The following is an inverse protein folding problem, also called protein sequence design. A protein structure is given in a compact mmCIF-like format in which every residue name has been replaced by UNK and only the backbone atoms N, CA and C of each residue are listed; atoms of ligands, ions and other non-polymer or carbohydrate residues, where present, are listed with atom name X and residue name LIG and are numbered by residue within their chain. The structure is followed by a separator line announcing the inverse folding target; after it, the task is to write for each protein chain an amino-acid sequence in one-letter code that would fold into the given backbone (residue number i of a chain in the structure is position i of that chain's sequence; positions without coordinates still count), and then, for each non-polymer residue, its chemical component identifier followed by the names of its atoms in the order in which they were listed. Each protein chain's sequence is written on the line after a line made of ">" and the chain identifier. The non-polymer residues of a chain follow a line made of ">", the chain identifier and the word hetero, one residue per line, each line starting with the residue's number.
data_IF_254643375882
#
_entry.id   IF_254643375882
#
_cell.length_a   1.000
_cell.length_b   1.000
_cell.length_c   1.000
_cell.angle_alpha   90.00
_cell.angle_beta   90.00
_cell.angle_gamma   90.00
#
_symmetry.space_group_name_H-M   'P 1'
#
loop_
_entity.id
_entity.type
_entity.pdbx_description
1 polymer ?
#
# COMPACT_ATOMS: atom_id res chain seq x y z
N UNK A 1 26.97 31.01 -1.60
CA UNK A 1 26.53 30.52 -2.44
C UNK A 1 26.31 31.35 -3.73
N UNK A 2 26.44 31.23 -4.94
CA UNK A 2 26.09 32.48 -5.96
C UNK A 2 24.56 32.27 -6.23
N UNK A 3 23.91 33.29 -6.08
CA UNK A 3 22.77 33.82 -6.54
C UNK A 3 22.47 34.13 -7.91
N UNK A 4 21.07 34.01 -8.66
CA UNK A 4 21.12 34.55 -9.85
C UNK A 4 19.45 35.17 -9.73
N UNK A 5 19.33 36.33 -10.21
CA UNK A 5 18.14 36.47 -10.16
C UNK A 5 17.11 36.25 -11.24
N UNK A 6 15.64 35.83 -10.64
CA UNK A 6 14.80 35.26 -11.79
C UNK A 6 13.79 36.39 -11.24
N UNK A 7 12.22 35.70 -12.35
CA UNK A 7 11.45 37.06 -12.17
C UNK A 7 10.10 36.42 -12.63
N UNK A 8 9.12 37.09 -11.75
CA UNK A 8 7.50 36.24 -12.28
C UNK A 8 6.79 37.36 -11.46
N UNK A 9 5.36 37.27 -11.84
CA UNK A 9 4.41 37.95 -11.90
C UNK A 9 4.32 39.30 -10.67
N UNK A 10 5.03 38.64 -9.21
CA UNK A 10 5.20 39.25 -8.16
C UNK A 10 6.52 40.40 -8.01
N UNK A 11 7.48 39.63 -8.89
CA UNK A 11 8.87 40.82 -9.31
C UNK A 11 9.75 39.15 -9.24
N UNK A 12 10.87 40.43 -8.80
CA UNK A 12 12.10 39.57 -8.90
C UNK A 12 12.42 38.60 -7.57
N UNK A 13 13.26 37.54 -7.77
CA UNK A 13 13.44 36.71 -6.65
C UNK A 13 15.14 36.12 -6.59
N UNK A 14 15.71 36.31 -5.74
CA UNK A 14 17.32 35.25 -5.86
C UNK A 14 17.21 33.96 -5.66
N UNK A 15 17.67 33.22 -6.80
CA UNK A 15 17.67 31.98 -6.99
C UNK A 15 18.79 31.08 -6.61
N UNK A 16 18.97 30.12 -6.27
CA UNK A 16 20.70 29.56 -6.31
C UNK A 16 20.85 28.84 -7.38
N UNK A 17 22.17 29.55 -7.85
CA UNK A 17 23.04 29.54 -8.97
C UNK A 17 22.65 27.76 -9.77
N UNK A 18 23.29 27.31 -8.45
CA UNK A 18 23.78 25.44 -8.83
C UNK A 18 22.17 24.43 -9.18
N UNK A 19 21.31 25.50 -8.64
CA UNK A 19 19.67 24.87 -9.01
C UNK A 19 18.75 25.33 -9.84
N UNK A 20 18.50 24.51 -10.70
CA UNK A 20 17.15 24.22 -11.96
C UNK A 20 15.98 24.73 -11.11
N UNK A 21 15.67 25.19 -10.14
CA UNK A 21 13.98 25.48 -9.99
C UNK A 21 14.07 27.19 -9.93
N UNK A 22 12.82 27.61 -10.17
CA UNK A 22 13.31 29.30 -10.71
C UNK A 22 12.24 30.19 -9.45
N UNK A 23 11.97 31.32 -9.75
CA UNK A 23 11.09 32.03 -9.13
C UNK A 23 10.14 31.73 -8.20
N UNK A 24 8.91 30.69 -8.82
CA UNK A 24 7.59 30.18 -8.30
C UNK A 24 8.17 29.22 -6.83
N UNK A 25 9.10 28.02 -7.18
CA UNK A 25 9.52 27.24 -6.29
C UNK A 25 10.29 28.36 -4.95
N UNK A 26 11.23 28.45 -5.54
CA UNK A 26 12.32 29.87 -4.12
C UNK A 26 10.86 30.58 -3.47
N UNK A 27 9.48 31.08 -3.76
CA UNK A 27 8.79 31.87 -2.84
C UNK A 27 8.15 30.43 -2.27
N UNK A 28 7.95 29.77 -2.69
CA UNK A 28 7.59 28.24 -2.44
C UNK A 28 8.00 27.98 -0.97
N UNK A 29 9.16 27.58 -1.19
CA UNK A 29 10.50 27.24 0.16
C UNK A 29 10.70 28.42 1.00
N UNK A 30 10.09 29.83 0.67
CA UNK A 30 10.03 30.67 1.47
C UNK A 30 8.84 30.36 2.35
N UNK A 31 7.61 30.73 1.93
CA UNK A 31 6.65 30.72 2.57
C UNK A 31 5.85 29.54 3.47
N UNK A 32 6.28 28.27 2.71
CA UNK A 32 5.61 27.62 3.16
C UNK A 32 6.23 25.92 3.49
N UNK A 33 7.39 27.04 4.20
CA UNK A 33 8.42 25.75 5.29
C UNK A 33 7.58 25.23 6.33
N UNK A 34 6.72 24.31 5.90
CA UNK A 34 6.23 23.72 7.06
C UNK A 34 6.04 21.83 7.07
N UNK A 35 6.69 21.83 8.37
CA UNK A 35 7.50 20.47 8.61
C UNK A 35 8.23 20.07 7.76
N UNK A 36 9.08 18.44 7.60
CA UNK A 36 9.94 17.82 7.21
C UNK A 36 9.77 17.31 5.96
N UNK A 37 8.49 16.85 5.43
CA UNK A 37 8.15 15.67 4.63
C UNK A 37 7.94 16.31 3.57
N UNK A 38 8.64 16.06 2.25
CA UNK A 38 8.74 16.09 0.83
C UNK A 38 7.72 16.08 0.13
N UNK A 39 7.38 16.54 -0.88
CA UNK A 39 6.68 15.81 -2.08
C UNK A 39 7.12 14.22 -2.12
N UNK A 40 6.20 13.32 -2.31
CA UNK A 40 6.38 11.82 -2.97
C UNK A 40 7.20 12.14 -4.42
N UNK A 41 8.67 11.51 -4.59
CA UNK A 41 9.48 11.77 -6.23
C UNK A 41 8.70 10.64 -6.80
N UNK A 42 7.32 10.05 -6.83
CA UNK A 42 6.82 9.49 -7.53
C UNK A 42 5.97 10.39 -8.23
N UNK A 43 5.42 11.10 -7.78
CA UNK A 43 4.08 12.26 -8.36
C UNK A 43 4.72 13.11 -9.11
N UNK A 44 6.30 13.95 -8.97
CA UNK A 44 7.75 14.23 -10.01
C UNK A 44 7.40 13.54 -10.54
N UNK A 45 7.75 12.36 -10.74
CA UNK A 45 8.44 11.57 -12.27
C UNK A 45 6.65 11.78 -12.72
N UNK A 46 5.92 11.44 -12.34
CA UNK A 46 4.56 11.36 -12.51
C UNK A 46 4.04 12.49 -13.92
N UNK A 47 4.41 14.12 -12.99
CA UNK A 47 4.42 15.06 -14.05
C UNK A 47 5.15 15.32 -15.32
N UNK A 48 6.29 14.71 -15.08
CA UNK A 48 7.57 14.89 -15.70
C UNK A 48 7.11 13.97 -17.23
N UNK A 49 6.35 12.62 -16.48
CA UNK A 49 5.77 11.57 -17.84
C UNK A 49 4.71 12.71 -18.46
N UNK A 50 4.47 13.56 -18.10
CA UNK A 50 2.71 14.15 -18.18
C UNK A 50 3.33 15.67 -19.30
N UNK A 51 4.76 16.39 -18.17
CA UNK A 51 5.08 17.19 -19.66
C UNK A 51 6.14 16.34 -20.67
N UNK A 52 6.91 15.60 -20.82
CA UNK A 52 7.22 15.04 -21.46
C UNK A 52 6.09 14.13 -23.31
N UNK A 53 5.09 13.87 -22.41
CA UNK A 53 4.04 13.45 -23.32
C UNK A 53 3.35 14.36 -24.32
N UNK A 54 3.22 15.79 -23.34
CA UNK A 54 2.48 16.24 -24.25
C UNK A 54 3.34 17.51 -24.70
N UNK A 55 4.52 17.03 -24.57
CA UNK A 55 5.58 18.28 -25.70
C UNK A 55 5.63 17.66 -26.94
N UNK A 56 5.41 16.01 -27.02
CA UNK A 56 5.43 15.49 -28.34
C UNK A 56 4.13 15.60 -28.53
N UNK A 57 3.16 15.90 -28.52
CA UNK A 57 1.99 16.13 -28.62
C UNK A 57 1.56 17.09 -29.37
N UNK A 58 1.97 18.29 -28.71
CA UNK A 58 2.08 19.90 -29.21
C UNK A 58 3.38 19.79 -30.26
N UNK A 59 4.34 19.41 -30.80
CA UNK A 59 5.26 19.26 -32.00
C UNK A 59 4.54 18.44 -33.10
N UNK A 60 3.76 17.80 -32.99
CA UNK A 60 2.85 16.58 -33.82
C UNK A 60 1.46 17.68 -34.26
N UNK A 61 1.01 18.49 -33.20
CA UNK A 61 0.06 19.41 -33.80
C UNK A 61 0.40 21.00 -33.90
N UNK A 62 1.71 20.94 -34.60
CA UNK A 62 3.26 21.97 -34.59
C UNK A 62 2.64 23.23 -33.76
N UNK A 63 2.25 22.76 -32.61
CA UNK A 63 2.13 24.25 -31.70
C UNK A 63 3.21 24.42 -30.48
N UNK A 64 4.68 23.88 -30.74
CA UNK A 64 6.02 24.06 -30.28
C UNK A 64 6.56 23.65 -31.23
N UNK A 65 8.34 24.50 -31.73
CA UNK A 65 8.95 24.12 -32.71
C UNK A 65 9.45 22.50 -31.72
N UNK A 66 10.31 21.99 -33.13
CA UNK A 66 11.04 20.26 -32.69
C UNK A 66 11.83 20.49 -32.17
N UNK A 67 12.98 21.59 -31.87
CA UNK A 67 14.16 21.48 -31.26
C UNK A 67 13.61 21.93 -29.66
N UNK A 68 12.76 22.74 -29.43
CA UNK A 68 12.06 23.53 -28.04
C UNK A 68 11.56 21.28 -27.82
N UNK A 69 11.00 21.26 -28.16
CA UNK A 69 10.20 19.51 -28.27
C UNK A 69 10.91 18.81 -27.67
N UNK A 70 12.01 18.20 -28.11
CA UNK A 70 13.01 16.94 -28.00
C UNK A 70 13.86 17.96 -26.96
N UNK A 71 14.20 19.35 -26.52
CA UNK A 71 14.93 19.61 -25.07
C UNK A 71 13.87 19.10 -24.18
N UNK A 72 12.96 19.91 -24.53
CA UNK A 72 11.68 19.38 -23.12
C UNK A 72 11.35 17.55 -22.96
N UNK A 73 11.68 17.27 -23.86
CA UNK A 73 11.61 15.92 -24.03
C UNK A 73 12.81 15.35 -22.98
N UNK A 74 13.96 15.62 -23.37
CA UNK A 74 15.34 14.99 -23.10
C UNK A 74 15.30 15.59 -21.32
N UNK A 75 15.17 16.69 -20.85
CA UNK A 75 14.55 17.07 -19.74
C UNK A 75 14.07 16.15 -19.02
N UNK A 76 12.96 16.13 -19.40
CA UNK A 76 11.63 15.75 -18.81
C UNK A 76 12.76 13.94 -18.19
N UNK A 77 12.73 13.53 -19.26
CA UNK A 77 13.78 12.34 -19.08
C UNK A 77 14.68 12.19 -18.37
N UNK A 78 14.71 12.83 -18.06
CA UNK A 78 16.26 13.17 -16.87
C UNK A 78 15.53 13.22 -15.18
N UNK A 79 14.75 13.79 -15.61
CA UNK A 79 13.64 13.79 -14.25
C UNK A 79 12.87 12.51 -13.80
N UNK A 80 12.55 11.86 -14.85
CA UNK A 80 11.73 10.45 -14.75
C UNK A 80 13.26 9.70 -14.04
N UNK A 81 14.16 9.81 -14.88
CA UNK A 81 15.04 8.87 -14.50
C UNK A 81 16.27 9.12 -13.03
N UNK A 82 15.36 10.12 -12.62
CA UNK A 82 15.99 10.69 -11.39
C UNK A 82 17.62 11.57 -10.87
N UNK A 83 18.15 12.10 -12.13
CA UNK A 83 18.99 12.63 -12.18
C UNK A 83 19.27 13.71 -12.07
N UNK A 84 17.56 14.52 -11.53
CA UNK A 84 17.69 15.88 -11.16
C UNK A 84 16.53 16.03 -9.67
N UNK A 85 16.88 14.92 -8.69
CA UNK A 85 16.10 14.85 -7.87
C UNK A 85 16.31 15.69 -7.14
N UNK A 86 17.49 16.46 -6.16
CA UNK A 86 17.41 17.26 -5.35
C UNK A 86 17.16 19.11 -6.20
N UNK A 87 16.57 19.25 -7.11
CA UNK A 87 15.64 20.42 -7.41
C UNK A 87 14.66 20.10 -7.10
N UNK A 88 13.73 19.06 -6.44
CA UNK A 88 12.53 19.39 -6.36
C UNK A 88 11.97 18.65 -4.65
N UNK A 89 12.85 20.45 -3.91
CA UNK A 89 12.38 20.70 -2.66
C UNK A 89 11.16 21.10 -1.37
N UNK A 90 10.15 21.09 -2.36
CA UNK A 90 8.96 21.58 -1.82
C UNK A 90 8.03 20.40 -0.82
N UNK A 91 7.74 20.35 0.07
CA UNK A 91 6.64 20.21 1.21
C UNK A 91 5.46 19.66 0.95
N UNK A 92 5.10 18.45 1.48
CA UNK A 92 3.98 18.37 1.52
C UNK A 92 2.61 19.31 1.50
N UNK A 93 2.96 20.26 2.34
CA UNK A 93 1.99 21.19 3.27
C UNK A 93 2.24 22.32 2.09
N UNK A 94 1.56 22.55 1.22
CA UNK A 94 1.62 23.25 0.24
C UNK A 94 0.15 24.35 -0.64
N UNK A 95 -0.17 24.90 -1.22
CA UNK A 95 -1.09 25.02 -1.71
C UNK A 95 -1.98 23.53 -2.05
N UNK A 96 -3.36 23.39 -1.91
CA UNK A 96 -4.15 22.34 -1.77
C UNK A 96 -4.46 21.90 -3.32
N UNK A 97 -4.35 22.73 -4.43
CA UNK A 97 -3.96 22.22 -5.95
C UNK A 97 -2.76 21.38 -6.48
N UNK A 98 -1.45 21.61 -5.59
CA UNK A 98 -0.80 21.25 -6.08
C UNK A 98 0.17 22.28 -7.40
N UNK A 99 -0.34 23.68 -7.30
CA UNK A 99 0.38 24.06 -7.90
C UNK A 99 2.13 24.37 -8.07
N UNK A 100 2.45 24.88 -6.64
CA UNK A 100 3.61 25.12 -6.29
C UNK A 100 4.31 24.08 -7.15
N UNK A 101 4.10 22.29 -6.56
CA UNK A 101 4.57 21.22 -7.24
C UNK A 101 4.47 21.60 -8.88
N UNK A 102 3.99 21.12 -9.53
CA UNK A 102 3.53 21.45 -10.81
C UNK A 102 4.81 22.47 -11.21
N UNK A 103 4.59 23.74 -10.82
CA UNK A 103 5.71 24.58 -11.09
C UNK A 103 7.08 24.46 -10.84
N UNK A 104 7.72 23.78 -10.02
CA UNK A 104 8.29 23.38 -9.60
C UNK A 104 9.09 22.15 -10.65
N UNK A 105 8.40 21.54 -11.37
CA UNK A 105 8.39 20.44 -12.55
C UNK A 105 8.56 21.28 -13.26
N UNK A 106 7.50 22.30 -13.89
CA UNK A 106 7.88 22.93 -15.08
C UNK A 106 9.23 23.65 -15.07
N UNK A 107 9.66 24.75 -13.92
CA UNK A 107 10.89 25.12 -13.65
C UNK A 107 11.65 24.56 -13.58
N UNK A 108 11.97 23.51 -13.39
CA UNK A 108 13.05 22.67 -14.16
C UNK A 108 13.62 21.90 -15.26
N UNK A 109 12.29 21.59 -15.25
CA UNK A 109 12.67 21.02 -17.03
C UNK A 109 13.11 22.47 -17.88
N UNK A 110 12.10 23.44 -18.03
CA UNK A 110 12.44 24.38 -18.70
C UNK A 110 13.93 25.05 -18.46
N UNK A 111 14.51 25.23 -17.68
CA UNK A 111 15.70 25.23 -17.22
C UNK A 111 16.77 24.53 -17.59
N UNK A 112 16.46 23.29 -17.70
CA UNK A 112 17.45 21.91 -18.38
C UNK A 112 17.23 22.10 -19.67
N UNK A 113 15.96 22.53 -20.24
CA UNK A 113 15.94 22.05 -21.82
C UNK A 113 16.70 23.58 -22.23
N UNK A 114 16.87 24.77 -21.45
CA UNK A 114 17.69 25.89 -21.87
C UNK A 114 18.89 25.90 -21.94
N UNK A 115 19.44 25.45 -21.07
CA UNK A 115 21.17 24.61 -20.98
C UNK A 115 21.54 23.62 -21.86
N UNK A 116 20.91 22.74 -21.88
CA UNK A 116 20.76 21.94 -23.55
C UNK A 116 20.47 22.56 -24.40
N UNK A 117 20.02 24.05 -24.95
CA UNK A 117 20.27 24.29 -25.97
C UNK A 117 21.09 25.76 -25.87
N UNK A 118 22.03 25.29 -24.98
CA UNK A 118 23.13 27.00 -25.14
C UNK A 118 22.28 28.11 -24.50
N UNK A 119 21.05 28.42 -23.65
CA UNK A 119 21.10 29.48 -23.18
C UNK A 119 21.06 29.63 -21.94
N UNK A 120 20.52 31.25 -21.13
CA UNK A 120 21.17 31.12 -20.12
C UNK A 120 19.96 30.87 -19.04
N UNK A 121 20.06 29.94 -17.91
CA UNK A 121 19.37 29.71 -17.08
C UNK A 121 18.53 30.42 -16.16
N UNK A 122 17.13 30.59 -16.06
CA UNK A 122 16.53 31.26 -15.59
C UNK A 122 15.87 32.75 -16.56
N UNK A 123 16.44 32.81 -17.48
CA UNK A 123 15.95 33.64 -18.83
C UNK A 123 14.60 33.50 -19.54
N UNK A 124 14.38 32.14 -19.00
CA UNK A 124 12.91 31.95 -20.11
C UNK A 124 13.24 31.61 -21.03
N UNK A 125 14.33 31.45 -21.91
CA UNK A 125 14.52 31.62 -23.59
C UNK A 125 15.56 30.80 -24.03
N UNK A 126 15.55 30.08 -24.58
CA UNK A 126 14.31 29.71 -25.87
C UNK A 126 13.22 28.93 -25.15
N UNK A 127 12.67 28.35 -24.13
CA UNK A 127 11.93 27.83 -23.38
C UNK A 127 11.07 28.38 -22.44
N UNK A 128 10.61 28.55 -21.84
CA UNK A 128 9.33 29.24 -21.37
C UNK A 128 8.78 27.90 -20.34
N UNK A 129 8.59 28.43 -18.63
CA UNK A 129 7.59 27.11 -18.37
C UNK A 129 6.34 26.92 -18.29
N UNK A 130 5.74 28.10 -18.38
CA UNK A 130 4.44 28.25 -18.69
C UNK A 130 4.01 27.88 -20.10
N UNK A 131 4.75 28.82 -21.10
CA UNK A 131 4.07 28.99 -22.85
C UNK A 131 4.59 27.70 -23.52
N UNK A 132 5.64 26.73 -22.78
CA UNK A 132 6.04 25.51 -23.49
C UNK A 132 5.70 24.34 -22.86
N UNK A 133 6.35 24.31 -21.53
CA UNK A 133 6.31 23.11 -20.31
C UNK A 133 4.93 22.74 -19.85
N UNK A 134 4.05 23.83 -20.02
CA UNK A 134 3.27 23.91 -19.21
C UNK A 134 1.16 24.16 -20.27
N UNK A 135 1.97 24.18 -21.59
CA UNK A 135 1.05 24.36 -22.87
C UNK A 135 -0.37 23.83 -22.54
N UNK A 136 -1.33 24.21 -22.87
CA UNK A 136 -2.92 24.03 -22.70
C UNK A 136 -3.09 23.01 -21.45
N UNK A 137 -2.55 23.29 -20.32
CA UNK A 137 -3.07 22.54 -19.18
C UNK A 137 -2.61 23.78 -18.36
N UNK A 138 -3.53 22.76 -16.87
CA UNK A 138 -3.75 23.64 -15.96
C UNK A 138 -2.88 22.66 -14.88
N UNK A 139 -2.55 22.98 -13.63
CA UNK A 139 -2.58 22.15 -12.40
C UNK A 139 -3.67 21.50 -11.58
N UNK A 140 -4.91 22.01 -12.30
CA UNK A 140 -6.29 21.59 -12.18
C UNK A 140 -6.45 19.90 -12.00
N UNK A 141 -5.60 19.60 -13.83
CA UNK A 141 -5.83 17.90 -14.84
C UNK A 141 -4.22 17.81 -14.16
N UNK A 142 -3.27 18.68 -14.23
CA UNK A 142 -2.18 17.64 -14.48
C UNK A 142 -1.60 16.86 -12.71
N UNK A 143 -2.20 17.44 -12.22
CA UNK A 143 -1.46 16.87 -10.34
C UNK A 143 -2.69 15.90 -10.40
N UNK A 144 -3.77 15.91 -10.16
CA UNK A 144 -4.90 14.27 -10.26
C UNK A 144 -4.53 13.40 -11.52
N UNK A 145 -3.84 13.90 -12.42
CA UNK A 145 -3.55 12.87 -13.33
C UNK A 145 -2.16 12.23 -13.07
N UNK A 146 -1.27 13.11 -12.27
CA UNK A 146 -0.01 12.22 -11.61
C UNK A 146 0.05 11.49 -10.65
N UNK A 147 -1.24 11.99 -9.74
CA UNK A 147 -1.84 11.03 -8.64
C UNK A 147 -1.94 9.66 -8.85
N UNK A 148 -3.09 9.72 -10.27
CA UNK A 148 -3.29 7.90 -10.80
C UNK A 148 -2.29 7.77 -11.88
N UNK A 149 -1.28 8.16 -12.28
CA UNK A 149 -0.27 7.43 -13.12
C UNK A 149 0.74 7.16 -11.77
N UNK A 150 0.97 8.05 -10.42
CA UNK A 150 2.20 7.35 -9.27
C UNK A 150 1.13 6.29 -8.64
N UNK A 151 -0.63 6.25 -8.32
CA UNK A 151 -0.79 5.05 -7.46
C UNK A 151 -0.59 3.87 -8.65
N UNK A 152 -0.96 4.05 -9.99
CA UNK A 152 -1.13 2.72 -10.53
C UNK A 152 -0.02 2.16 -11.42
N UNK A 153 1.44 2.82 -11.30
CA UNK A 153 3.13 2.64 -11.01
C UNK A 153 3.19 1.83 -9.53
N UNK A 154 3.15 2.59 -8.94
CA UNK A 154 3.71 2.06 -7.45
C UNK A 154 3.38 0.39 -7.59
N UNK A 155 2.10 0.63 -7.89
CA UNK A 155 0.61 -0.78 -7.35
C UNK A 155 1.17 -1.48 -8.01
N UNK A 156 1.53 -1.78 -9.45
CA UNK A 156 1.56 -2.52 -10.45
C UNK A 156 3.39 -2.98 -10.20
N UNK A 157 4.47 -2.23 -10.20
CA UNK A 157 5.57 -2.58 -9.74
C UNK A 157 6.15 -2.85 -8.36
N UNK A 158 5.30 -2.92 -8.09
CA UNK A 158 5.93 -2.90 -6.05
C UNK A 158 4.63 -3.61 -5.15
N UNK A 159 3.44 -2.90 -4.88
CA UNK A 159 2.65 -3.32 -4.33
C UNK A 159 1.13 -4.96 -4.59
N UNK A 160 1.37 -5.06 -5.31
CA UNK A 160 0.61 -6.16 -6.33
C UNK A 160 2.01 -7.51 -5.91
N UNK A 161 3.34 -6.93 -6.49
CA UNK A 161 3.99 -8.59 -6.73
C UNK A 161 4.43 -8.84 -5.24
N UNK A 162 4.78 -7.75 -4.53
CA UNK A 162 5.00 -8.25 -3.19
C UNK A 162 4.15 -8.78 -2.18
N UNK A 163 2.46 -8.32 -2.37
CA UNK A 163 1.62 -9.38 -1.71
C UNK A 163 1.67 -10.31 -2.30
N UNK A 164 1.71 -10.85 -3.88
CA UNK A 164 2.00 -12.36 -4.50
C UNK A 164 2.90 -13.00 -3.69
N UNK A 165 3.95 -12.11 -3.15
CA UNK A 165 5.24 -13.04 -2.59
C UNK A 165 4.51 -13.53 -1.15
N UNK A 166 4.13 -12.57 -0.42
CA UNK A 166 3.04 -13.40 0.57
C UNK A 166 2.22 -14.37 0.44
N UNK A 167 1.57 -14.03 -0.74
CA UNK A 167 0.18 -14.95 -0.92
C UNK A 167 0.96 -16.52 -0.77
N UNK A 168 1.95 -16.49 -1.65
CA UNK A 168 2.54 -17.98 -2.09
C UNK A 168 3.16 -18.13 -0.99
N UNK A 169 3.94 -17.61 0.06
CA UNK A 169 4.48 -18.46 1.25
C UNK A 169 3.56 -19.23 2.28
N UNK A 170 2.12 -18.22 2.44
CA UNK A 170 0.81 -18.71 2.98
C UNK A 170 0.42 -19.74 2.52
N UNK A 171 0.34 -19.87 1.28
CA UNK A 171 -0.35 -21.59 0.91
C UNK A 171 0.81 -21.95 0.87
N UNK A 172 1.89 -21.80 0.54
CA UNK A 172 3.45 -23.13 0.81
C UNK A 172 3.08 -23.47 2.46
N UNK A 173 2.77 -22.80 3.58
CA UNK A 173 2.64 -23.04 4.51
C UNK A 173 1.85 -23.43 5.11
N UNK A 174 0.34 -23.39 4.43
CA UNK A 174 -0.82 -24.17 4.47
C UNK A 174 -1.01 -25.72 3.95
N UNK A 175 -0.09 -25.75 2.85
CA UNK A 175 0.06 -27.04 2.41
C UNK A 175 1.28 -27.96 2.92
N UNK A 176 2.17 -27.10 3.75
CA UNK A 176 3.11 -27.76 4.71
C UNK A 176 2.59 -28.40 5.74
N UNK A 177 1.88 -27.83 6.53
CA UNK A 177 0.72 -27.86 8.07
C UNK A 177 -0.30 -28.53 7.70
N UNK A 178 -0.44 -29.48 6.50
CA UNK A 178 -2.01 -29.80 6.42
C UNK A 178 -2.39 -31.28 6.95
N UNK A 179 -1.26 -31.60 7.29
CA UNK A 179 -1.89 -32.85 8.56
C UNK A 179 -1.28 -32.80 10.14
N UNK A 180 -1.23 -31.12 10.78
CA UNK A 180 -0.97 -31.23 11.77
C UNK A 180 -1.95 -30.62 12.43
N UNK A 181 -3.13 -31.53 13.19
CA UNK A 181 -3.59 -31.62 13.90
C UNK A 181 -3.39 -30.55 15.19
N UNK A 182 -4.54 -29.43 15.77
CA UNK A 182 -3.97 -28.68 16.65
C UNK A 182 -5.39 -28.41 17.35
N UNK A 183 -5.47 -27.82 18.39
CA UNK A 183 -6.56 -27.66 18.99
C UNK A 183 -7.09 -25.77 18.27
N UNK A 184 -8.52 -25.45 18.07
CA UNK A 184 -8.55 -24.40 17.64
C UNK A 184 -8.79 -23.31 18.66
N UNK A 185 -8.88 -22.23 18.62
CA UNK A 185 -9.56 -20.93 19.54
C UNK A 185 -10.46 -20.15 19.17
N UNK A 186 -11.78 -19.84 19.70
CA UNK A 186 -12.77 -19.12 19.95
C UNK A 186 -12.68 -18.10 20.57
N UNK A 187 -12.72 -16.85 20.60
CA UNK A 187 -13.09 -15.63 22.19
C UNK A 187 -11.56 -16.41 22.73
N UNK A 188 -10.32 -16.94 22.27
CA UNK A 188 -8.87 -17.07 22.38
C UNK A 188 -9.27 -17.99 23.87
N UNK A 189 -10.50 -18.86 23.76
CA UNK A 189 -10.80 -20.25 24.47
C UNK A 189 -10.53 -21.16 23.71
N UNK A 190 -10.44 -22.43 24.25
CA UNK A 190 -9.88 -23.60 23.60
C UNK A 190 -11.22 -24.11 22.83
N UNK A 191 -10.85 -24.43 21.95
CA UNK A 191 -12.55 -25.02 20.77
C UNK A 191 -12.03 -26.48 20.46
N UNK A 192 -13.13 -26.70 19.05
CA UNK A 192 -12.22 -28.16 18.50
C UNK A 192 -11.36 -28.34 17.64
N UNK A 193 -10.69 -29.16 17.12
CA UNK A 193 -10.09 -29.38 16.59
C UNK A 193 -9.90 -28.70 15.22
N UNK A 194 -8.63 -28.15 14.68
CA UNK A 194 -8.66 -27.97 13.11
C UNK A 194 -7.20 -28.56 12.48
N UNK A 195 -6.84 -28.26 11.21
CA UNK A 195 -5.24 -28.43 10.73
C UNK A 195 -4.82 -27.34 11.03
N UNK A 196 -3.13 -26.62 11.71
CA UNK A 196 -2.43 -25.80 11.33
C UNK A 196 -2.31 -25.79 9.84
N UNK A 197 -2.57 -26.51 9.29
CA UNK A 197 -2.92 -26.06 7.16
C UNK A 197 -4.06 -25.03 7.11
N UNK A 198 -5.14 -25.56 7.71
CA UNK A 198 -6.25 -25.23 7.11
C UNK A 198 -6.32 -23.47 8.18
N UNK A 199 -5.62 -23.34 9.62
CA UNK A 199 -5.43 -21.98 9.96
C UNK A 199 -4.75 -21.23 8.36
N UNK A 200 -3.71 -21.53 8.71
CA UNK A 200 -2.63 -20.90 7.03
C UNK A 200 -3.75 -20.14 6.37
N UNK A 201 -4.34 -21.64 5.55
CA UNK A 201 -5.31 -21.47 4.15
C UNK A 201 -6.50 -20.51 4.62
N UNK A 202 -6.70 -20.03 5.75
CA UNK A 202 -7.62 -18.75 6.03
C UNK A 202 -7.02 -17.62 5.81
N UNK A 203 -5.40 -17.36 6.20
CA UNK A 203 -4.63 -16.44 6.08
C UNK A 203 -4.09 -16.21 4.52
N UNK A 204 -4.16 -17.63 4.13
CA UNK A 204 -3.47 -17.28 2.64
C UNK A 204 -4.56 -16.45 2.10
N UNK A 205 -6.17 -17.23 2.44
CA UNK A 205 -7.59 -16.34 1.81
C UNK A 205 -7.56 -14.92 1.55
N UNK A 206 -7.36 -14.93 2.95
CA UNK A 206 -7.57 -13.18 2.94
C UNK A 206 -6.60 -12.43 2.47
N UNK A 207 -5.46 -12.91 2.35
CA UNK A 207 -3.85 -12.22 1.18
C UNK A 207 -4.75 -12.34 -0.12
N UNK A 208 -4.57 -13.09 -1.03
CA UNK A 208 -5.49 -13.58 -2.03
C UNK A 208 -6.84 -12.65 -2.21
N UNK A 209 -8.05 -12.37 -1.27
CA UNK A 209 -8.76 -11.45 -1.91
C UNK A 209 -8.52 -10.07 -1.88
N UNK A 210 -7.67 -9.89 -0.61
CA UNK A 210 -6.61 -8.42 -0.77
C UNK A 210 -6.31 -8.12 -2.12
N UNK A 211 -5.18 -9.22 -2.25
CA UNK A 211 -5.09 -8.51 -4.17
C UNK A 211 -6.02 -8.35 -4.67
N UNK A 212 -7.30 -9.07 -5.01
CA UNK A 212 -8.19 -9.00 -5.91
C UNK A 212 -8.84 -8.14 -5.96
N UNK A 213 -9.17 -7.54 -4.72
CA UNK A 213 -9.61 -5.68 -4.43
C UNK A 213 -8.98 -4.94 -5.10
N UNK A 214 -7.80 -5.16 -4.85
CA UNK A 214 -6.66 -3.78 -5.38
C UNK A 214 -6.55 -3.94 -6.78
N UNK A 215 -6.77 -4.98 -7.30
CA UNK A 215 -6.77 -5.06 -8.84
C UNK A 215 -7.81 -4.68 -9.33
N UNK A 216 -8.96 -4.93 -8.63
CA UNK A 216 -10.53 -4.16 -9.24
C UNK A 216 -10.54 -2.96 -8.80
N UNK A 217 -10.01 -2.28 -7.62
CA UNK A 217 -10.27 -1.06 -7.73
C UNK A 217 -9.22 0.13 -8.80
N UNK A 218 -8.08 -0.21 -8.97
CA UNK A 218 -7.28 0.24 -9.71
C UNK A 218 -7.77 0.46 -11.28
N UNK A 219 -8.76 -0.44 -11.54
CA UNK A 219 -9.40 0.14 -13.15
C UNK A 219 -10.21 1.06 -13.20
N UNK A 220 -10.45 2.14 -12.08
CA UNK A 220 -10.72 3.26 -11.54
C UNK A 220 -9.64 3.97 -12.36
N UNK A 221 -8.45 4.28 -11.51
CA UNK A 221 -7.35 4.43 -11.31
C UNK A 221 -6.92 4.65 -12.53
N UNK A 222 -7.26 3.43 -13.31
CA UNK A 222 -6.48 3.66 -14.88
C UNK A 222 -7.32 5.52 -16.02
N UNK A 223 -8.06 6.04 -15.09
CA UNK A 223 -9.06 7.09 -15.79
C UNK A 223 -8.06 8.60 -15.61
N UNK A 224 -7.77 9.46 -16.45
CA UNK A 224 -6.95 10.35 -16.39
C UNK A 224 -7.97 11.51 -16.39
N UNK A 225 -7.08 12.45 -15.60
CA UNK A 225 -8.31 13.85 -15.85
C UNK A 225 -7.80 15.03 -17.01
N UNK A 226 -6.13 14.49 -17.29
CA UNK A 226 -5.68 15.40 -18.20
C UNK A 226 -6.51 15.69 -19.60
N UNK A 227 -5.90 16.86 -19.91
CA UNK A 227 -6.51 17.86 -20.98
C UNK A 227 -8.31 18.19 -20.26
N UNK A 228 -8.57 17.69 -18.48
CA UNK A 228 -10.30 19.16 -18.49
C UNK A 228 -9.61 20.57 -18.24
N UNK A 229 -8.06 20.56 -18.08
CA UNK A 229 -7.38 21.86 -18.09
C UNK A 229 -8.17 22.76 -16.84
N UNK A 230 -8.49 23.96 -16.89
CA UNK A 230 -8.84 24.74 -15.45
C UNK A 230 -9.80 24.26 -14.63
N UNK A 231 -11.48 23.71 -15.19
CA UNK A 231 -12.58 23.16 -14.84
C UNK A 231 -13.27 22.65 -15.36
N UNK A 232 -12.49 21.76 -16.39
CA UNK A 232 -13.04 20.51 -16.73
C UNK A 232 -13.58 20.88 -18.35
N UNK A 233 -13.39 21.78 -19.02
CA UNK A 233 -13.90 22.00 -20.42
C UNK A 233 -12.98 21.92 -21.21
N UNK A 234 -11.35 21.88 -20.53
CA UNK A 234 -10.42 21.62 -21.85
C UNK A 234 -10.52 23.55 -22.54
N UNK A 235 -10.80 24.36 -22.11
CA UNK A 235 -10.23 25.74 -22.38
C UNK A 235 -9.06 25.68 -22.88
N UNK A 236 -8.36 26.46 -24.19
CA UNK A 236 -7.46 26.53 -24.62
C UNK A 236 -6.29 25.73 -25.08
N UNK A 237 -6.89 24.11 -25.23
CA UNK A 237 -6.45 23.03 -26.02
C UNK A 237 -7.32 22.55 -26.96
N UNK A 238 -6.34 22.03 -28.44
CA UNK A 238 -7.27 21.35 -29.31
C UNK A 238 -7.81 20.34 -29.03
N UNK A 239 -8.73 20.46 -30.17
CA UNK A 239 -9.98 19.11 -30.41
C UNK A 239 -9.07 17.45 -30.03
N UNK A 240 -9.39 16.95 -28.64
CA UNK A 240 -9.27 15.82 -28.79
C UNK A 240 -8.04 15.72 -28.38
N UNK A 241 -7.18 16.39 -27.46
CA UNK A 241 -6.02 16.85 -26.75
C UNK A 241 -6.04 15.42 -25.69
N UNK A 242 -6.81 15.70 -25.08
CA UNK A 242 -6.92 14.73 -23.91
C UNK A 242 -7.00 13.18 -24.83
N UNK A 243 -7.36 12.99 -25.55
CA UNK A 243 -6.97 11.20 -26.16
C UNK A 243 -6.14 11.31 -26.46
N UNK A 244 -5.12 11.97 -27.65
CA UNK A 244 -3.95 12.21 -27.91
C UNK A 244 -2.53 11.94 -26.81
N UNK A 245 -2.88 12.93 -25.25
CA UNK A 245 -1.83 12.83 -24.55
C UNK A 245 -1.81 11.50 -23.68
N UNK A 246 -3.01 11.22 -23.04
CA UNK A 246 -3.17 10.11 -22.61
C UNK A 246 -2.65 8.61 -23.45
N UNK A 247 -2.91 8.66 -24.79
CA UNK A 247 -2.76 7.63 -25.43
C UNK A 247 -0.76 7.64 -25.64
N UNK A 248 -0.03 8.74 -25.79
CA UNK A 248 1.10 9.32 -25.52
C UNK A 248 1.98 8.50 -23.96
N UNK A 249 0.78 9.14 -23.13
CA UNK A 249 1.45 8.94 -21.49
C UNK A 249 1.16 6.99 -21.48
N UNK A 250 -0.13 6.05 -22.07
CA UNK A 250 -0.62 4.98 -21.81
C UNK A 250 1.21 4.48 -22.59
N UNK A 251 1.59 4.61 -23.71
CA UNK A 251 2.86 4.54 -24.40
C UNK A 251 3.52 4.13 -23.87
N UNK A 252 4.23 5.75 -23.04
CA UNK A 252 5.25 5.65 -22.46
C UNK A 252 5.42 4.56 -21.07
N UNK A 253 4.58 4.79 -20.39
CA UNK A 253 4.36 3.98 -18.89
C UNK A 253 3.88 2.48 -19.45
N UNK A 254 3.21 2.30 -20.59
CA UNK A 254 2.98 0.60 -20.83
C UNK A 254 1.68 0.56 -20.57
N UNK A 255 1.07 1.25 -19.31
CA UNK A 255 -0.16 1.37 -18.95
C UNK A 255 -1.31 1.27 -19.35
N UNK A 256 -2.45 0.56 -19.60
CA UNK A 256 -3.52 1.16 -20.79
C UNK A 256 -4.33 2.24 -19.84
N UNK A 257 -3.80 3.34 -19.60
CA UNK A 257 -4.81 4.23 -18.97
C UNK A 257 -5.48 4.83 -20.27
N UNK A 258 -7.01 5.43 -19.54
CA UNK A 258 -7.60 6.19 -20.64
C UNK A 258 -8.04 7.66 -20.61
N UNK A 259 -8.61 8.06 -21.08
CA UNK A 259 -9.74 9.68 -20.78
C UNK A 259 -10.14 9.77 -19.76
N UNK A 260 -10.20 10.14 -18.86
CA UNK A 260 -11.72 10.00 -18.02
C UNK A 260 -13.09 10.58 -18.72
N UNK A 261 -13.81 9.71 -18.69
CA UNK A 261 -15.44 10.43 -19.91
C UNK A 261 -15.65 11.59 -18.80
N UNK A 262 -15.60 12.20 -17.76
CA UNK A 262 -16.19 13.00 -17.25
C UNK A 262 -14.63 13.98 -16.49
N UNK A 263 -14.56 14.93 -16.93
CA UNK A 263 -13.40 15.56 -16.79
C UNK A 263 -13.48 16.64 -15.34
N UNK A 264 -14.68 16.83 -15.61
CA UNK A 264 -15.45 17.87 -14.33
C UNK A 264 -15.11 17.25 -12.77
N UNK A 265 -16.16 15.86 -12.70
CA UNK A 265 -15.68 14.69 -11.54
C UNK A 265 -14.27 14.56 -11.26
N UNK A 266 -13.70 14.19 -12.10
CA UNK A 266 -11.69 13.93 -12.23
C UNK A 266 -10.97 15.09 -11.28
N UNK A 267 -11.59 16.55 -11.82
CA UNK A 267 -10.88 17.68 -11.37
C UNK A 267 -11.31 17.87 -9.64
N UNK A 268 -12.35 17.93 -9.75
CA UNK A 268 -13.00 17.92 -8.21
C UNK A 268 -13.38 16.98 -7.25
N UNK A 269 -13.72 15.76 -7.42
CA UNK A 269 -13.33 14.51 -6.88
C UNK A 269 -12.31 13.53 -7.02
N UNK A 270 -11.78 12.79 -5.89
CA UNK A 270 -10.44 11.79 -5.88
C UNK A 270 -11.49 10.50 -5.39
N UNK A 271 -12.69 10.34 -5.68
CA UNK A 271 -13.56 9.19 -5.75
C UNK A 271 -12.59 8.07 -5.75
N UNK A 272 -12.14 7.61 -7.14
CA UNK A 272 -11.11 6.33 -7.65
C UNK A 272 -10.31 6.42 -6.26
N UNK A 273 -9.61 7.64 -5.90
CA UNK A 273 -8.30 7.15 -5.06
C UNK A 273 -8.87 6.51 -3.24
N UNK A 274 -10.07 7.69 -2.86
CA UNK A 274 -10.87 6.98 -1.55
C UNK A 274 -10.77 5.77 -2.02
N UNK A 275 -11.87 5.22 -2.77
CA UNK A 275 -12.02 3.98 -3.36
C UNK A 275 -11.03 3.10 -2.50
N UNK A 276 -9.49 3.06 -3.85
CA UNK A 276 -8.59 2.20 -3.75
C UNK A 276 -7.99 2.77 -2.63
N UNK A 277 -7.72 3.48 -1.64
CA UNK A 277 -7.35 3.79 -0.23
C UNK A 277 -8.19 2.51 0.91
N UNK A 278 -9.45 2.41 0.61
CA UNK A 278 -10.21 1.67 0.78
C UNK A 278 -10.10 0.21 1.06
N UNK A 279 -9.43 0.25 -0.22
CA UNK A 279 -8.91 -1.56 -0.51
C UNK A 279 -7.68 -1.36 0.56
N UNK A 280 -6.49 -0.85 0.08
CA UNK A 280 -5.47 -0.66 1.42
C UNK A 280 -5.96 -1.08 2.56
N UNK A 281 -7.23 -0.60 3.21
CA UNK A 281 -7.29 -0.36 4.55
C UNK A 281 -8.22 -1.35 4.78
N UNK A 282 -8.61 -2.02 4.26
CA UNK A 282 -8.94 -3.30 4.22
C UNK A 282 -7.95 -4.67 4.23
N UNK A 283 -7.03 -4.32 2.99
CA UNK A 283 -5.79 -5.19 3.45
C UNK A 283 -5.29 -5.09 4.15
N UNK A 284 -4.71 -4.43 5.02
CA UNK A 284 -4.41 -3.75 6.52
C UNK A 284 -4.70 -4.17 7.80
N UNK A 285 -6.17 -4.76 8.08
CA UNK A 285 -7.07 -4.79 8.45
C UNK A 285 -7.12 -6.54 8.81
N UNK A 286 -6.45 -6.99 7.13
CA UNK A 286 -6.35 -8.87 7.64
C UNK A 286 -5.17 -8.67 7.46
N UNK A 287 -4.03 -7.85 7.30
CA UNK A 287 -2.96 -8.49 7.90
C UNK A 287 -2.54 -8.07 8.83
N UNK A 288 -3.12 -7.28 9.94
CA UNK A 288 -3.26 -6.71 11.27
C UNK A 288 -4.21 -8.29 11.94
N UNK A 289 -4.76 -8.74 11.88
CA UNK A 289 -5.36 -10.26 12.21
C UNK A 289 -4.09 -11.51 12.09
N UNK A 290 -4.09 -11.41 10.68
CA UNK A 290 -2.71 -12.66 10.53
C UNK A 290 -1.31 -12.26 11.25
N UNK A 291 -0.84 -11.11 11.32
CA UNK A 291 0.65 -11.17 12.51
C UNK A 291 0.53 -10.78 13.56
N UNK A 292 -1.01 -10.51 14.05
CA UNK A 292 -1.46 -10.69 15.67
C UNK A 292 -1.45 -12.70 15.91
N UNK A 293 -2.08 -13.44 15.11
CA UNK A 293 -2.57 -14.67 15.23
C UNK A 293 -0.94 -15.64 15.10
N UNK A 294 -0.29 -15.20 14.57
CA UNK A 294 1.11 -15.71 14.22
C UNK A 294 2.03 -15.28 15.63
N UNK A 295 1.81 -14.19 15.65
CA UNK A 295 2.37 -13.72 16.98
C UNK A 295 2.22 -14.42 18.29
N UNK A 296 0.99 -14.00 18.28
CA UNK A 296 -0.03 -15.40 19.72
C UNK A 296 0.58 -16.65 19.55
N UNK A 297 0.82 -17.55 18.88
CA UNK A 297 0.90 -18.56 18.40
C UNK A 297 2.20 -18.57 18.44
N UNK A 298 3.48 -17.90 18.35
CA UNK A 298 4.82 -18.05 18.45
C UNK A 298 4.77 -17.86 19.86
N UNK A 299 3.91 -17.15 20.68
CA UNK A 299 4.51 -16.38 22.17
C UNK A 299 5.10 -17.40 22.92
N UNK A 300 5.98 -17.45 23.73
CA UNK A 300 6.63 -18.00 25.09
C UNK A 300 8.13 -17.87 24.71
N UNK A 301 8.70 -19.30 24.89
CA UNK A 301 8.39 -20.50 24.30
C UNK A 301 7.85 -21.52 25.42
N UNK A 302 7.91 -21.08 27.16
CA UNK A 302 7.21 -22.24 27.74
C UNK A 302 6.24 -21.45 28.49
N UNK A 303 5.87 -20.26 28.90
CA UNK A 303 5.31 -19.33 29.25
C UNK A 303 3.77 -19.40 28.21
N UNK A 304 3.85 -18.99 27.43
CA UNK A 304 2.96 -19.03 25.62
C UNK A 304 2.60 -19.90 25.16
N UNK A 305 1.61 -19.90 24.19
CA UNK A 305 1.03 -21.08 23.52
C UNK A 305 2.32 -22.02 22.81
N UNK A 306 2.61 -21.33 22.17
CA UNK A 306 4.50 -22.12 22.05
C UNK A 306 4.06 -23.04 20.46
N UNK A 307 3.02 -22.42 20.01
CA UNK A 307 2.73 -23.60 19.17
C UNK A 307 3.30 -23.51 17.26
N UNK A 308 3.84 -22.29 17.48
CA UNK A 308 5.22 -21.81 16.37
C UNK A 308 6.61 -21.46 17.21
N UNK A 309 7.02 -21.98 16.30
CA UNK A 309 8.75 -21.30 15.99
C UNK A 309 9.16 -20.53 15.23
N UNK A 310 8.78 -19.30 15.41
CA UNK A 310 9.28 -18.09 14.37
C UNK A 310 10.73 -18.03 14.02
N UNK A 311 11.36 -17.46 13.06
CA UNK A 311 12.88 -16.90 12.42
C UNK A 311 13.45 -16.35 13.69
N UNK A 312 14.62 -15.76 14.05
CA UNK A 312 15.25 -15.27 14.78
C UNK A 312 16.05 -14.16 13.46
N UNK A 313 15.35 -12.93 13.63
CA UNK A 313 16.14 -11.90 12.94
C UNK A 313 16.88 -10.99 13.52
N UNK A 314 17.40 -10.66 14.80
CA UNK A 314 17.94 -9.92 15.34
C UNK A 314 18.32 -10.44 17.23
N UNK A 315 19.21 -9.90 17.80
CA UNK A 315 18.45 -9.96 18.94
C UNK A 315 17.65 -9.76 19.88
N UNK A 316 17.10 -10.53 20.72
CA UNK A 316 14.99 -9.88 21.19
C UNK A 316 15.30 -9.25 21.97
N UNK A 317 16.91 -8.84 22.68
CA UNK A 317 16.83 -8.26 23.96
C UNK A 317 18.15 -7.77 24.72
N UNK A 318 18.34 -6.62 24.85
CA UNK A 318 19.86 -6.49 25.81
C UNK A 318 19.96 -6.67 27.05
N UNK A 319 19.28 -7.81 27.80
CA UNK A 319 19.53 -7.82 28.90
C UNK A 319 18.54 -9.43 29.44
N UNK A 320 18.44 -9.97 27.84
CA UNK A 320 17.76 -11.29 28.33
C UNK A 320 18.35 -11.95 27.24
N UNK A 321 19.64 -13.08 27.49
CA UNK A 321 20.02 -13.26 26.22
C UNK A 321 19.38 -14.57 25.63
N UNK A 322 19.45 -14.60 24.54
CA UNK A 322 18.71 -15.94 23.81
C UNK A 322 16.99 -15.59 23.93
N UNK A 323 16.62 -14.36 23.87
CA UNK A 323 15.44 -14.06 23.47
C UNK A 323 14.71 -13.55 22.41
N UNK A 324 13.90 -13.81 21.90
CA UNK A 324 13.49 -14.07 20.48
C UNK A 324 12.18 -13.58 20.59
N UNK A 325 11.91 -12.19 19.83
CA UNK A 325 10.65 -11.89 19.43
C UNK A 325 10.10 -11.58 18.08
N UNK A 326 8.98 -11.41 17.90
CA UNK A 326 7.96 -11.56 16.83
C UNK A 326 8.25 -10.17 16.33
N UNK A 327 9.49 -9.48 16.21
CA UNK A 327 9.46 -8.38 15.69
C UNK A 327 9.15 -7.85 13.97
N UNK A 328 8.87 -8.69 13.21
CA UNK A 328 8.20 -8.37 11.86
C UNK A 328 6.93 -8.86 11.76
N UNK A 329 6.20 -9.13 13.20
CA UNK A 329 4.98 -9.38 13.27
C UNK A 329 4.49 -7.86 13.64
N UNK A 330 5.26 -7.87 14.80
CA UNK A 330 5.06 -6.00 14.89
C UNK A 330 5.26 -5.10 14.18
N UNK A 331 6.56 -4.96 13.45
CA UNK A 331 6.18 -3.81 12.14
C UNK A 331 5.14 -4.07 11.09
N UNK A 332 4.91 -5.51 10.72
CA UNK A 332 3.15 -5.13 9.85
C UNK A 332 2.14 -4.48 10.70
N UNK A 333 2.25 -4.87 12.26
CA UNK A 333 0.77 -4.10 12.66
C UNK A 333 0.81 -2.58 13.05
N UNK A 334 2.27 -1.95 13.21
CA UNK A 334 2.44 -0.95 12.87
C UNK A 334 2.07 -0.06 11.44
N UNK A 335 2.28 -0.86 10.44
CA UNK A 335 2.44 -0.53 9.28
C UNK A 335 0.77 -0.33 8.75
N UNK A 336 0.41 -1.35 10.00
CA UNK A 336 -1.39 -1.70 9.44
C UNK A 336 -2.57 -0.51 10.04
N UNK A 337 -1.58 0.07 11.33
CA UNK A 337 -2.30 1.27 12.27
C UNK A 337 -2.03 2.58 11.31
N UNK A 338 -0.69 2.69 10.87
CA UNK A 338 -0.15 3.80 9.56
C UNK A 338 -1.14 4.07 8.56
N UNK A 339 -1.75 2.60 8.05
CA UNK A 339 -2.45 2.51 6.87
C UNK A 339 -3.69 2.73 6.91
N UNK A 340 -3.92 2.59 8.00
CA UNK A 340 -5.75 2.99 8.66
C UNK A 340 -5.79 4.39 8.83
N UNK A 341 -4.91 4.98 9.87
CA UNK A 341 -4.62 6.84 10.08
C UNK A 341 -4.76 7.11 8.53
N UNK A 342 -4.15 7.00 7.06
CA UNK A 342 -3.87 7.49 6.09
C UNK A 342 -5.12 7.13 5.75
N UNK A 343 -5.83 6.16 5.53
CA UNK A 343 -7.24 6.12 4.74
C UNK A 343 -8.35 6.56 5.42
N UNK A 344 -8.42 7.01 6.89
CA UNK A 344 -9.41 8.00 7.86
C UNK A 344 -8.71 9.87 7.20
N UNK A 345 -7.65 10.28 7.15
CA UNK A 345 -7.12 11.59 6.53
C UNK A 345 -7.71 11.15 4.72
N UNK A 346 -7.31 10.63 3.89
CA UNK A 346 -7.61 10.34 2.52
C UNK A 346 -9.32 10.76 2.49
N UNK A 347 -10.08 9.92 3.52
CA UNK A 347 -11.71 10.10 3.19
C UNK A 347 -12.32 11.76 3.93
N UNK A 348 -11.39 11.93 4.53
CA UNK A 348 -12.20 13.76 5.15
C UNK A 348 -11.20 14.36 4.22
N UNK A 349 -10.24 14.06 3.36
CA UNK A 349 -10.06 15.03 2.55
C UNK A 349 -10.19 14.73 1.29
N UNK A 350 -10.88 13.71 0.90
CA UNK A 350 -11.75 13.85 -0.55
C UNK A 350 -13.21 14.26 -0.52
N UNK A 351 -13.63 14.39 0.99
CA UNK A 351 -14.69 14.96 1.23
C UNK A 351 -15.04 16.12 1.00
N UNK A 352 -13.63 17.08 1.08
CA UNK A 352 -13.50 18.86 0.81
C UNK A 352 -13.52 19.34 -0.45
N UNK A 353 -13.86 18.37 -1.73
CA UNK A 353 -14.17 19.21 -2.84
C UNK A 353 -15.23 20.00 -2.99
N UNK A 354 -15.17 20.94 -3.38
CA UNK A 354 -15.77 22.28 -3.70
C UNK A 354 -16.11 22.52 -5.39
N UNK A 355 -17.30 22.80 -6.03
CA UNK A 355 -17.46 23.44 -6.82
C UNK A 355 -16.52 22.30 -8.32
N UNK A 356 -15.40 22.93 -8.75
CA UNK A 356 -14.91 22.32 -9.98
C UNK A 356 -13.27 21.98 -9.39
N UNK A 357 -12.90 22.09 -8.34
CA UNK A 357 -11.88 21.58 -7.65
C UNK A 357 -11.63 21.37 -5.69
N UNK A 358 -10.87 19.99 -5.95
CA UNK A 358 -10.76 20.00 -4.47
C UNK A 358 -9.15 20.40 -4.26
N UNK A 359 -8.83 20.62 -2.78
CA UNK A 359 -7.74 21.50 -2.88
C UNK A 359 -7.09 20.97 -1.24
N UNK A 360 -7.34 19.49 -1.63
CA UNK A 360 -6.14 18.58 -0.33
C UNK A 360 -5.28 17.47 -1.31
N UNK A 361 -5.16 18.11 -2.63
CA UNK A 361 -4.37 16.84 -3.35
C UNK A 361 -2.84 16.73 -2.86
N UNK A 362 -2.17 17.37 -2.28
CA UNK A 362 -0.77 16.86 -2.03
C UNK A 362 -0.79 16.06 -0.58
N UNK A 363 -2.11 16.40 0.60
CA UNK A 363 -2.46 15.19 1.25
C UNK A 363 -2.60 14.06 0.80
N UNK A 364 -3.87 14.12 0.06
CA UNK A 364 -4.05 12.72 -0.53
C UNK A 364 -2.98 11.93 -1.35
N UNK A 365 -2.57 12.25 -2.12
CA UNK A 365 -0.89 11.78 -2.67
C UNK A 365 -0.13 11.30 -1.83
N UNK A 366 0.37 12.12 -0.75
CA UNK A 366 1.39 11.59 -0.29
C UNK A 366 0.78 10.54 0.76
N UNK A 367 -0.58 10.55 1.20
CA UNK A 367 -0.87 9.37 2.10
C UNK A 367 -1.19 8.43 1.29
N UNK A 368 -1.91 8.56 0.19
CA UNK A 368 -1.83 6.83 -0.42
C UNK A 368 -1.09 6.32 -0.71
N UNK A 369 0.56 7.19 -1.17
CA UNK A 369 1.64 6.02 -1.73
C UNK A 369 2.35 5.68 -0.78
N UNK A 370 2.72 6.73 0.61
CA UNK A 370 2.75 6.01 1.88
C UNK A 370 2.72 4.91 1.84
N UNK A 371 1.04 4.53 2.14
CA UNK A 371 0.26 3.59 2.27
C UNK A 371 0.88 2.45 1.64
N UNK A 372 1.05 2.43 -0.14
CA UNK A 372 1.13 1.55 -0.97
C UNK A 372 3.09 0.98 -0.42
N UNK A 373 3.55 2.07 -0.34
CA UNK A 373 4.88 1.84 0.16
C UNK A 373 5.22 0.84 1.03
N UNK A 374 4.46 1.27 2.17
CA UNK A 374 4.56 0.78 3.10
C UNK A 374 3.95 -0.53 3.78
N UNK A 375 2.75 -1.08 2.88
CA UNK A 375 1.67 -2.29 2.88
C UNK A 375 2.86 -3.30 2.15
N UNK A 376 3.78 -2.75 0.72
CA UNK A 376 4.31 -3.53 0.26
C UNK A 376 5.33 -3.77 0.62
N UNK A 377 6.68 -2.99 1.26
CA UNK A 377 7.85 -3.12 1.85
C UNK A 377 7.59 -4.17 3.48
N UNK A 378 6.59 -3.59 4.01
CA UNK A 378 5.88 -4.98 5.39
C UNK A 378 5.62 -5.96 4.79
N UNK A 379 5.14 -6.13 3.90
CA UNK A 379 5.11 -7.76 3.39
C UNK A 379 5.72 -8.28 2.82
N UNK A 380 6.67 -7.90 1.98
CA UNK A 380 7.57 -8.96 1.35
C UNK A 380 8.46 -9.02 2.55
N UNK A 381 9.05 -8.25 3.51
CA UNK A 381 9.85 -8.51 4.97
C UNK A 381 9.29 -9.84 5.69
N UNK A 382 7.65 -9.54 5.54
CA UNK A 382 7.26 -10.37 6.16
C UNK A 382 7.32 -11.43 5.97
N UNK A 383 6.66 -11.79 4.32
CA UNK A 383 7.15 -13.21 3.83
C UNK A 383 8.21 -13.62 3.97
N UNK A 384 9.45 -13.27 3.88
CA UNK A 384 10.58 -13.67 3.21
C UNK A 384 11.44 -13.90 4.97
N UNK A 385 11.20 -12.86 5.54
CA UNK A 385 12.06 -13.01 6.86
C UNK A 385 11.22 -13.40 8.30
N UNK A 386 9.74 -13.94 8.31
CA UNK A 386 9.18 -14.49 9.04
C UNK A 386 8.39 -15.83 8.43
N UNK A 387 7.21 -15.65 7.63
CA UNK A 387 6.38 -16.96 6.72
C UNK A 387 7.24 -17.66 6.39
N UNK A 388 7.97 -17.61 5.50
CA UNK A 388 9.22 -18.40 5.40
C UNK A 388 9.68 -19.45 5.95
N UNK A 389 10.21 -19.10 7.30
CA UNK A 389 10.77 -19.61 8.37
C UNK A 389 10.18 -19.61 9.51
N UNK A 390 9.16 -20.10 9.32
CA UNK A 390 8.03 -20.30 10.21
C UNK A 390 7.63 -22.10 10.30
N UNK A 391 8.45 -22.78 11.57
CA UNK A 391 8.41 -24.02 11.98
C UNK A 391 7.03 -24.86 12.78
N UNK A 392 6.19 -25.60 12.64
CA UNK A 392 5.05 -25.76 14.01
C UNK A 392 6.34 -26.80 14.71
N UNK A 393 5.49 -26.44 16.07
CA UNK A 393 6.16 -27.16 17.16
C UNK A 393 5.39 -28.30 17.75
N UNK A 394 5.44 -29.08 17.43
CA UNK A 394 4.86 -30.66 17.06
C UNK A 394 4.69 -30.85 18.90
N UNK A 395 5.60 -31.20 19.42
CA UNK A 395 5.31 -31.49 20.38
C UNK A 395 4.62 -30.42 21.64
N UNK A 396 4.26 -29.27 21.56
CA UNK A 396 3.69 -28.16 22.40
C UNK A 396 2.12 -28.62 21.97
N UNK A 397 1.73 -28.59 20.57
CA UNK A 397 0.94 -28.53 19.71
C UNK A 397 0.14 -30.24 20.20
N UNK A 398 0.98 -30.64 19.94
CA UNK A 398 0.24 -32.45 20.61
C UNK A 398 0.23 -32.09 22.18
N UNK A 399 0.74 -31.54 23.01
CA UNK A 399 0.47 -31.26 24.12
C UNK A 399 -0.80 -30.45 24.47
N UNK A 400 -1.00 -29.31 24.24
CA UNK A 400 -2.29 -28.66 24.50
C UNK A 400 -3.40 -29.79 23.53
N UNK A 401 -3.30 -30.22 22.38
CA UNK A 401 -4.72 -31.21 21.97
C UNK A 401 -4.95 -32.08 22.91
N UNK A 402 -3.67 -33.18 23.39
CA UNK A 402 -4.44 -34.26 24.45
C UNK A 402 -4.44 -33.39 25.72
N UNK A 403 -4.66 -32.80 25.80
CA UNK A 403 -4.97 -31.39 27.33
C UNK A 403 -6.59 -31.24 26.78
N UNK A 404 -6.65 -31.17 25.55
CA UNK A 404 -8.20 -30.30 24.97
C UNK A 404 -9.12 -31.30 25.61
N UNK A 405 -9.99 -30.20 26.38
CA UNK A 405 -11.52 -30.91 27.14
C UNK A 405 -12.47 -30.94 26.04
N UNK A 406 -12.15 -29.75 24.94
CA UNK A 406 -13.31 -29.69 24.09
C UNK A 406 -13.23 -30.73 22.81
N UNK A 407 -12.81 -31.79 22.62
CA UNK A 407 -12.73 -33.12 22.31
C UNK A 407 -13.91 -33.68 22.91
N UNK A 408 -14.74 -33.43 23.41
CA UNK A 408 -15.64 -34.02 24.12
C UNK A 408 -17.06 -33.16 23.13
N UNK A 409 -16.98 -32.81 22.01
CA UNK A 409 -17.77 -32.62 21.00
C UNK A 409 -18.20 -33.47 20.68
N UNK A 410 -17.03 -34.54 20.34
CA UNK A 410 -17.25 -35.93 19.41
C UNK A 410 -17.59 -37.07 20.26
N UNK A 411 -18.21 -36.44 21.28
CA UNK A 411 -18.58 -37.63 22.22
C UNK A 411 -20.54 -37.35 22.41
N UNK A 412 -20.69 -36.01 22.04
CA UNK A 412 -21.97 -35.20 22.86
C UNK A 412 -23.13 -36.14 21.40
N UNK A 413 -22.86 -36.35 20.35
CA UNK A 413 -23.92 -37.35 19.98
C UNK A 413 -24.36 -38.93 20.16
N UNK A 414 -23.22 -39.54 21.05
CA UNK A 414 -23.29 -40.68 21.74
C UNK A 414 -23.76 -40.78 22.81
N UNK A 415 -23.05 -40.12 23.67
CA UNK A 415 -23.90 -39.89 25.18
C UNK A 415 -24.70 -38.88 25.80
N UNK A 416 -25.23 -37.41 24.97
CA UNK A 416 -26.13 -36.99 24.90
C UNK A 416 -25.26 -35.52 25.32
N UNK A 417 -25.34 -34.03 25.46
CA UNK A 417 -24.71 -33.05 25.11
C UNK A 417 -24.86 -32.77 27.02
N UNK A 418 -25.81 -32.91 28.22
CA UNK A 418 -25.70 -32.53 29.29
C UNK A 418 -24.90 -33.85 30.06
N UNK A 419 -24.94 -35.31 29.74
CA UNK A 419 -23.49 -36.07 29.86
C UNK A 419 -22.02 -35.29 29.41
N UNK A 420 -22.10 -35.34 28.24
CA UNK A 420 -20.84 -34.63 27.69
C UNK A 420 -20.13 -32.97 28.54
N UNK A 421 -21.21 -32.70 28.82
CA UNK A 421 -20.93 -31.05 29.65
C UNK A 421 -20.74 -31.28 31.23
N UNK A 422 -21.33 -32.67 31.59
CA UNK A 422 -20.96 -33.09 32.62
C UNK A 422 -19.28 -33.49 33.14
N UNK A 423 -19.44 -34.30 32.42
CA UNK A 423 -17.61 -34.88 32.21
C UNK A 423 -16.54 -34.00 31.52
N UNK A 424 -16.81 -32.84 31.33
CA UNK A 424 -15.68 -32.07 30.48
C UNK A 424 -15.75 -30.91 31.67
N UNK A 425 -16.64 -30.91 32.39
CA UNK A 425 -16.78 -30.01 33.60
C UNK A 425 -16.12 -30.47 34.85
N UNK A 426 -16.21 -31.80 35.12
CA UNK A 426 -15.41 -32.68 35.87
C UNK A 426 -13.97 -33.00 35.73
N UNK A 427 -13.65 -33.43 34.44
CA UNK A 427 -12.20 -32.94 34.28
C UNK A 427 -11.26 -31.85 34.47
N UNK A 428 -12.16 -30.79 34.26
CA UNK A 428 -11.74 -29.48 34.70
C UNK A 428 -11.66 -29.08 36.10
N UNK A 429 -12.37 -29.77 36.74
CA UNK A 429 -12.16 -29.36 37.91
C UNK A 429 -11.74 -30.16 38.78
N UNK A 430 -11.07 -31.41 38.62
CA UNK A 430 -10.01 -32.63 39.06
C UNK A 430 -9.19 -32.35 38.38
N UNK A 431 -8.78 -31.55 37.73
CA UNK A 431 -7.23 -31.71 36.86
C UNK A 431 -7.28 -32.92 35.99
N UNK A 432 -8.11 -33.60 35.78
CA UNK A 432 -7.75 -34.68 35.19
C UNK A 432 -8.23 -34.76 33.58
N UNK A 433 -7.88 -35.99 32.72
CA UNK A 433 -7.85 -35.92 31.49
C UNK A 433 -9.75 -36.39 31.05
N UNK A 434 -9.69 -35.85 30.01
CA UNK A 434 -11.62 -36.17 29.59
C UNK A 434 -11.57 -37.75 28.95
N UNK A 435 -10.47 -38.67 29.08
CA UNK A 435 -10.71 -39.81 28.80
C UNK A 435 -11.25 -40.42 30.08
N UNK A 436 -10.01 -40.30 31.15
CA UNK A 436 -10.44 -40.40 32.33
C UNK A 436 -12.02 -40.63 32.90
N UNK A 437 -12.07 -39.69 32.85
CA UNK A 437 -13.71 -38.77 33.53
C UNK A 437 -14.80 -39.28 32.69
N UNK A 438 -14.57 -39.88 31.39
CA UNK A 438 -15.31 -39.81 30.71
C UNK A 438 -15.76 -41.74 31.06
N UNK A 439 -14.58 -42.77 30.84
CA UNK A 439 -14.60 -44.01 31.28
C UNK A 439 -15.18 -44.52 32.61
N UNK A 440 -14.58 -43.33 33.68
CA UNK A 440 -15.44 -43.31 35.29
C UNK A 440 -17.01 -43.46 34.83
N UNK A 441 -17.51 -42.51 33.82
CA UNK A 441 -18.88 -42.89 34.06
C UNK A 441 -19.67 -44.10 33.60
N UNK A 442 -18.89 -45.26 32.78
CA UNK A 442 -19.09 -46.42 32.16
C UNK A 442 -20.35 -46.34 30.85
N UNK A 443 -20.30 -44.58 30.57
CA UNK A 443 -21.48 -44.90 29.81
C UNK A 443 -20.92 -45.09 28.10
N UNK A 444 -19.50 -45.21 28.17
CA UNK A 444 -18.77 -45.24 26.95
C UNK A 444 -17.49 -46.56 27.18
N UNK A 445 -17.25 -47.68 26.29
CA UNK A 445 -15.87 -48.75 26.21
C UNK A 445 -14.41 -47.69 26.09
N UNK A 446 -13.21 -48.26 26.63
CA UNK A 446 -12.66 -47.18 26.21
C UNK A 446 -11.97 -47.65 24.40
N UNK A 447 -12.57 -48.92 23.77
CA UNK A 447 -12.23 -49.25 22.87
C UNK A 447 -13.74 -47.61 22.05
N UNK A 448 -14.41 -47.92 22.68
CA UNK A 448 -15.53 -46.94 21.71
C UNK A 448 -14.78 -45.10 22.19
N UNK A 449 -14.54 -44.96 22.97
CA UNK A 449 -13.94 -43.47 23.42
C UNK A 449 -12.70 -43.67 22.01
N UNK A 450 -12.02 -44.46 22.06
CA UNK A 450 -10.64 -44.18 21.11
C UNK A 450 -11.30 -44.12 19.48
N UNK A 451 -11.86 -44.76 19.56
CA UNK A 451 -12.58 -44.52 17.91
C UNK A 451 -13.40 -43.08 17.91
N UNK A 452 -13.76 -42.76 18.93
CA UNK A 452 -15.10 -41.79 18.51
C UNK A 452 -14.19 -40.43 18.94
N UNK A 453 -13.21 -40.33 19.91
CA UNK A 453 -12.40 -39.20 20.53
C UNK A 453 -11.03 -39.06 19.46
N UNK A 454 -11.36 -39.23 17.59
CA UNK A 454 -10.15 -39.44 17.30
C UNK A 454 -10.20 -37.60 16.98
N UNK A 455 -8.98 -36.83 17.25
CA UNK A 455 -9.40 -35.45 16.74
C UNK A 455 -8.86 -35.55 15.38
N UNK A 456 -8.27 -36.59 14.32
CA UNK A 456 -8.00 -36.56 12.91
C UNK A 456 -9.33 -36.55 12.39
N UNK A 457 -10.56 -36.94 12.58
CA UNK A 457 -11.60 -37.49 12.23
C UNK A 457 -12.52 -35.88 12.52
N UNK A 458 -12.03 -35.12 13.06
CA UNK A 458 -13.05 -33.66 13.24
C UNK A 458 -12.55 -32.92 12.96
N UNK A 459 -11.36 -32.80 12.19
CA UNK A 459 -11.15 -31.72 11.08
C UNK A 459 -11.91 -31.95 9.54
N UNK A 460 -12.93 -32.47 9.57
CA UNK A 460 -13.55 -32.55 8.03
C UNK A 460 -14.66 -32.97 8.95
N UNK A 461 -15.95 -32.95 7.82
CA UNK A 461 -17.39 -32.97 8.15
C UNK A 461 -17.40 -34.39 7.57
N UNK A 462 -18.52 -35.37 8.35
CA UNK A 462 -18.57 -36.49 8.63
C UNK A 462 -19.18 -37.15 7.06
#
# INVERSE_FOLDING_TARGET
>A
MKLRKEFDSIGSVNVPNDKLWGASTQRSNKFFNIGKILVNISIIKSIAIIKRSEAIVHEKDELIDNKISKAIVRASDEVIKGKLDDNFPLKVWQTGSGTQTNMNVNEVIANRAIEMMGGKKGSKKPVHPNDHVNKSQSTNDVFPTAMHISVAKETLSKLLPNLKILEKELNRKSKEFKNIVKIGRTHLQDATPLSLGQEFSGYHTQVKKSIERIEYALKEIFFLAQGGTAVGTGINSKKNFDKKIVKEIAKYTKIKFKPAPNKFAELAAHDAIVNFSGTLNTCAVALMKISNDIRFLGSGPRAGYGELILPENEPGSSIMPGKVNPTQCEAVTMVCVKVIGNHNGITMAGSHGHFELNVFKPLIAHNILQSIDLIADSTKNFAIYCVRGIKANKKKIQEHLDNSLMLVTSLAPHIGYDNAAKIAKTALKNNTTLKHETLKTGLISEKDYNKIVDPKKMIYPA
#
